data_IF_666571402856
#
_entry.id   IF_666571402856
#
_cell.length_a   1.000
_cell.length_b   1.000
_cell.length_c   1.000
_cell.angle_alpha   90.00
_cell.angle_beta   90.00
_cell.angle_gamma   90.00
#
_symmetry.space_group_name_H-M   'P 1'
#
loop_
_entity.id
_entity.type
_entity.pdbx_description
1 polymer ?
#
# COMPACT_ATOMS: atom_id res chain seq x y z
N UNK A 1 -20.58 15.15 5.39
CA UNK A 1 -20.94 14.39 4.36
C UNK A 1 -20.53 14.98 2.81
N UNK A 2 -19.00 14.63 2.78
CA UNK A 2 -18.36 15.11 1.29
C UNK A 2 -18.76 13.77 0.77
N UNK A 3 -18.94 13.76 -0.34
CA UNK A 3 -19.72 12.64 -1.29
C UNK A 3 -18.66 12.38 -2.20
N UNK A 4 -18.38 11.18 -2.74
CA UNK A 4 -17.68 10.36 -3.86
C UNK A 4 -17.69 11.53 -5.13
N UNK A 5 -18.42 12.41 -5.24
CA UNK A 5 -18.20 13.42 -6.16
C UNK A 5 -17.14 14.22 -6.34
N UNK A 6 -16.59 14.72 -4.71
CA UNK A 6 -15.53 15.84 -4.84
C UNK A 6 -14.28 15.33 -5.31
N UNK A 7 -14.28 13.90 -5.07
CA UNK A 7 -12.87 13.06 -5.53
C UNK A 7 -12.80 13.32 -7.02
N UNK A 8 -14.07 12.73 -7.29
CA UNK A 8 -14.15 12.51 -9.08
C UNK A 8 -13.82 13.91 -9.94
N UNK A 9 -14.85 14.97 -8.77
CA UNK A 9 -14.47 16.38 -9.62
C UNK A 9 -12.98 16.74 -9.11
N UNK A 10 -12.34 16.57 -8.43
CA UNK A 10 -10.60 17.10 -8.39
C UNK A 10 -9.71 16.00 -9.32
N UNK A 11 -10.21 14.68 -9.53
CA UNK A 11 -9.31 14.29 -10.21
C UNK A 11 -9.83 14.47 -11.86
N UNK A 12 -11.18 15.00 -11.75
CA UNK A 12 -11.36 15.29 -13.94
C UNK A 12 -10.89 16.96 -13.44
N UNK A 13 -10.92 17.95 -12.41
CA UNK A 13 -9.84 18.90 -12.67
C UNK A 13 -8.49 18.62 -12.54
N UNK A 14 -7.83 17.42 -12.64
CA UNK A 14 -6.39 17.17 -12.46
C UNK A 14 -6.21 15.96 -12.83
N UNK A 15 -6.40 15.90 -14.18
CA UNK A 15 -5.85 14.54 -15.31
C UNK A 15 -4.65 14.02 -15.14
N UNK A 16 -3.50 14.75 -14.00
CA UNK A 16 -2.44 14.15 -13.75
C UNK A 16 -2.61 14.46 -12.49
N UNK A 17 -3.34 14.00 -11.29
CA UNK A 17 -3.27 14.04 -9.99
C UNK A 17 -1.69 13.55 -9.23
N UNK A 18 -1.43 14.01 -8.58
CA UNK A 18 -0.21 12.95 -7.76
C UNK A 18 -0.29 13.49 -6.41
N UNK A 19 0.73 12.54 -5.91
CA UNK A 19 1.54 12.68 -4.33
C UNK A 19 2.62 12.07 -4.11
N UNK A 20 3.50 13.07 -3.55
CA UNK A 20 5.21 12.77 -3.31
C UNK A 20 5.35 12.79 -2.15
N UNK A 21 6.27 11.46 -1.73
CA UNK A 21 6.84 11.61 -0.63
C UNK A 21 8.62 11.61 -0.26
N UNK A 22 8.84 11.98 0.66
CA UNK A 22 10.33 11.66 1.12
C UNK A 22 10.02 10.48 2.30
N UNK A 23 10.35 9.31 1.81
CA UNK A 23 10.48 8.45 2.95
C UNK A 23 12.05 8.21 3.52
N UNK A 24 12.24 8.02 5.33
CA UNK A 24 13.14 8.22 5.98
C UNK A 24 12.49 6.60 6.50
N UNK A 25 13.43 5.39 6.19
CA UNK A 25 13.74 3.67 6.73
C UNK A 25 14.64 3.95 7.75
N UNK A 26 14.23 3.36 8.57
CA UNK A 26 15.11 2.57 9.47
C UNK A 26 14.71 1.41 10.02
N UNK A 27 16.41 0.79 10.03
CA UNK A 27 15.85 -0.85 10.10
C UNK A 27 16.96 -0.84 11.46
N UNK A 28 16.61 -1.92 11.85
CA UNK A 28 17.65 -2.45 13.54
C UNK A 28 17.94 -4.13 13.00
N UNK A 29 18.43 -4.56 12.33
CA UNK A 29 19.11 -5.95 12.17
C UNK A 29 20.42 -6.05 12.86
N UNK A 30 20.85 -7.10 13.30
CA UNK A 30 21.66 -7.66 14.14
C UNK A 30 22.56 -6.54 15.37
N UNK A 31 21.65 -5.98 15.63
CA UNK A 31 22.58 -4.72 16.80
C UNK A 31 23.08 -3.59 15.71
N UNK A 32 22.91 -3.51 14.70
CA UNK A 32 23.42 -2.42 14.01
C UNK A 32 22.17 -1.73 12.74
N UNK A 33 21.92 -0.20 12.83
CA UNK A 33 20.93 0.55 12.55
C UNK A 33 21.14 0.91 11.45
N UNK A 34 20.15 0.54 9.96
CA UNK A 34 20.49 0.60 8.91
C UNK A 34 19.89 1.97 8.58
N UNK A 35 20.05 3.06 7.62
CA UNK A 35 19.17 4.02 7.27
C UNK A 35 19.06 3.93 5.81
N UNK A 36 17.65 4.16 5.07
CA UNK A 36 17.23 4.16 3.60
C UNK A 36 16.62 5.24 3.29
N UNK A 37 17.05 6.13 2.40
CA UNK A 37 16.09 7.46 2.23
C UNK A 37 15.56 7.28 0.75
N UNK A 38 14.28 7.54 0.32
CA UNK A 38 14.11 7.55 -0.92
C UNK A 38 12.79 8.68 -1.44
N UNK A 39 12.47 8.66 -2.19
CA UNK A 39 11.60 9.18 -2.91
C UNK A 39 10.50 8.56 -3.48
N UNK A 40 9.33 8.55 -3.37
CA UNK A 40 8.31 8.27 -3.34
C UNK A 40 7.35 9.04 -4.27
N UNK A 41 6.73 8.37 -5.70
CA UNK A 41 5.99 9.72 -6.33
C UNK A 41 4.94 8.41 -6.93
N UNK A 42 3.68 8.55 -6.78
CA UNK A 42 2.61 8.46 -7.26
C UNK A 42 2.04 9.02 -8.13
N UNK A 43 1.84 8.83 -9.50
CA UNK A 43 1.02 9.51 -10.61
C UNK A 43 -0.33 8.75 -11.20
N UNK A 44 -1.38 9.44 -11.28
CA UNK A 44 -2.51 9.62 -12.04
C UNK A 44 -2.67 9.44 -13.71
N UNK A 45 -2.15 8.51 -14.15
CA UNK A 45 -1.67 8.10 -15.72
C UNK A 45 -2.69 8.01 -16.42
N UNK A 46 -3.93 7.81 -15.78
CA UNK A 46 -5.24 7.10 -16.23
C UNK A 46 -6.36 6.84 -15.89
N UNK A 47 -7.68 7.26 -16.31
CA UNK A 47 -8.49 7.23 -15.50
C UNK A 47 -9.92 6.57 -16.61
N UNK A 48 -10.37 5.39 -15.89
CA UNK A 48 -11.67 4.72 -16.51
C UNK A 48 -13.03 5.23 -16.03
N UNK A 49 -13.52 6.45 -16.00
CA UNK A 49 -14.82 6.74 -15.89
C UNK A 49 -16.12 5.77 -16.05
N UNK A 50 -16.15 4.74 -16.56
CA UNK A 50 -17.13 3.56 -16.83
C UNK A 50 -17.49 2.62 -15.58
N UNK A 51 -16.31 2.53 -15.06
CA UNK A 51 -16.75 1.71 -13.75
C UNK A 51 -15.40 2.10 -12.20
N UNK A 52 -15.56 3.44 -12.20
CA UNK A 52 -14.59 4.08 -11.34
C UNK A 52 -13.54 3.56 -10.48
N UNK A 53 -12.16 3.36 -11.99
CA UNK A 53 -11.01 2.87 -11.44
C UNK A 53 -10.27 4.24 -12.03
N UNK A 54 -9.04 3.78 -11.58
CA UNK A 54 -7.84 5.18 -12.22
C UNK A 54 -6.39 3.99 -12.00
N UNK A 55 -5.98 4.46 -13.56
CA UNK A 55 -4.12 3.47 -13.03
C UNK A 55 -3.31 5.12 -12.67
N UNK A 56 -2.44 4.67 -11.54
CA UNK A 56 -0.99 5.08 -11.69
C UNK A 56 -0.38 4.50 -11.63
N UNK A 57 1.10 5.38 -12.24
CA UNK A 57 2.44 4.65 -11.68
C UNK A 57 2.89 5.08 -10.42
N UNK A 58 3.32 3.87 -9.59
CA UNK A 58 4.18 4.15 -8.76
C UNK A 58 6.11 4.75 -9.41
N UNK A 59 6.67 5.61 -8.32
CA UNK A 59 7.97 5.52 -8.90
C UNK A 59 8.99 5.78 -7.98
N UNK A 60 9.76 4.92 -7.29
CA UNK A 60 10.90 4.83 -6.38
C UNK A 60 11.83 5.34 -6.47
N UNK A 61 12.55 6.57 -6.31
CA UNK A 61 13.90 6.79 -5.96
C UNK A 61 14.76 6.44 -4.97
N UNK A 62 15.76 5.62 -4.80
CA UNK A 62 16.59 5.34 -3.98
C UNK A 62 17.79 6.59 -3.60
N UNK A 63 17.34 7.19 -2.67
CA UNK A 63 18.52 8.41 -3.25
C UNK A 63 20.04 8.39 -2.70
N UNK A 64 20.44 7.61 -1.68
CA UNK A 64 21.62 6.87 -1.36
C UNK A 64 22.41 6.40 -2.52
N UNK A 65 21.24 5.55 -3.26
CA UNK A 65 22.41 5.06 -4.20
C UNK A 65 22.27 5.80 -5.82
N UNK A 66 21.28 6.63 -5.94
CA UNK A 66 20.89 7.57 -7.25
C UNK A 66 20.09 6.43 -8.15
N UNK A 67 19.09 5.48 -7.68
CA UNK A 67 18.91 4.37 -8.55
C UNK A 67 17.18 4.60 -8.55
N UNK A 68 16.35 4.47 -9.35
CA UNK A 68 14.96 4.41 -9.63
C UNK A 68 14.61 2.36 -9.74
N UNK A 69 13.80 2.38 -8.72
CA UNK A 69 13.08 1.31 -8.79
C UNK A 69 12.13 1.34 -10.15
N UNK A 70 12.24 -0.27 -10.98
CA UNK A 70 11.18 0.03 -11.89
C UNK A 70 9.53 0.13 -11.35
N UNK A 71 9.23 1.25 -11.89
CA UNK A 71 8.07 1.94 -12.09
C UNK A 71 6.77 0.68 -12.72
N UNK A 72 5.68 0.82 -11.69
CA UNK A 72 5.25 -0.29 -11.47
C UNK A 72 3.55 0.67 -11.66
N UNK A 73 2.85 -0.06 -12.09
CA UNK A 73 1.45 0.51 -13.29
C UNK A 73 0.20 0.03 -12.12
N UNK A 74 -0.47 0.28 -11.25
CA UNK A 74 -1.27 0.06 -10.53
C UNK A 74 -2.57 0.34 -10.81
N UNK A 75 -3.88 -0.35 -10.86
CA UNK A 75 -5.33 -0.12 -10.96
C UNK A 75 -5.76 -0.13 -9.28
N UNK A 76 -6.40 0.80 -8.95
CA UNK A 76 -7.26 1.11 -7.82
C UNK A 76 -8.66 2.05 -8.06
N UNK A 77 -9.81 2.19 -7.27
CA UNK A 77 -10.84 2.60 -7.15
C UNK A 77 -11.15 3.98 -6.92
N UNK A 78 -11.28 5.05 -7.14
CA UNK A 78 -11.42 5.95 -6.94
C UNK A 78 -12.77 6.23 -5.89
N UNK A 79 -13.85 5.63 -5.30
CA UNK A 79 -14.63 5.79 -4.58
C UNK A 79 -14.00 5.13 -3.16
N UNK A 80 -12.92 4.23 -3.47
CA UNK A 80 -12.48 3.61 -2.06
C UNK A 80 -10.92 3.28 -2.00
N UNK A 81 -10.19 3.84 -2.60
CA UNK A 81 -8.48 3.73 -3.11
C UNK A 81 -8.13 3.28 -1.75
N UNK A 82 -7.80 1.96 -2.21
CA UNK A 82 -7.01 0.88 -1.32
C UNK A 82 -5.22 1.14 -0.69
N UNK A 83 -4.77 1.02 -1.99
CA UNK A 83 -3.23 1.31 -2.21
C UNK A 83 -3.02 3.11 -2.44
N UNK A 84 -3.51 4.14 -3.07
CA UNK A 84 -3.53 4.78 -3.30
C UNK A 84 -3.40 6.09 -2.35
N UNK A 85 -2.22 6.43 -1.95
CA UNK A 85 -2.39 7.40 -0.37
C UNK A 85 -3.71 8.27 0.27
N UNK A 86 -3.94 9.05 -1.19
CA UNK A 86 -5.18 9.54 -0.60
C UNK A 86 -6.95 9.38 0.09
N UNK A 87 -7.30 10.10 1.25
CA UNK A 87 -8.59 9.32 1.58
C UNK A 87 -9.75 10.01 1.19
N UNK A 88 -10.62 9.87 0.55
CA UNK A 88 -11.42 10.64 0.15
C UNK A 88 -12.58 11.23 1.12
N UNK A 89 -12.72 10.61 1.93
CA UNK A 89 -13.46 11.26 2.88
C UNK A 89 -12.88 11.31 4.21
N UNK A 90 -11.81 11.96 4.86
CA UNK A 90 -10.99 12.04 6.61
C UNK A 90 -12.19 12.72 7.17
N UNK A 91 -11.80 12.06 8.61
CA UNK A 91 -12.82 11.93 9.52
C UNK A 91 -14.29 11.37 9.71
N UNK A 92 -13.97 10.25 8.63
CA UNK A 92 -14.76 8.87 8.78
C UNK A 92 -13.61 7.64 10.21
N UNK A 93 -14.77 7.57 10.70
CA UNK A 93 -14.47 6.11 11.85
C UNK A 93 -13.57 5.57 11.19
N UNK A 94 -13.97 4.95 10.44
CA UNK A 94 -13.18 3.39 9.88
C UNK A 94 -13.19 3.76 7.95
N UNK A 95 -11.81 3.53 7.96
CA UNK A 95 -11.51 4.29 6.19
C UNK A 95 -10.88 2.46 5.96
N UNK A 96 -11.64 1.74 4.81
CA UNK A 96 -11.40 0.47 4.55
C UNK A 96 -9.70 0.83 3.58
N UNK A 97 -8.91 0.10 3.41
CA UNK A 97 -8.40 0.33 2.82
C UNK A 97 -6.87 -0.97 2.55
N UNK A 98 -5.56 -1.05 2.48
CA UNK A 98 -5.22 -2.71 2.09
C UNK A 98 -5.23 -2.97 3.50
N UNK A 99 -4.93 -2.06 4.64
CA UNK A 99 -5.06 -1.91 6.40
C UNK A 99 -6.40 -1.53 7.01
N UNK A 100 -7.18 -1.82 7.67
CA UNK A 100 -8.40 -1.24 7.92
C UNK A 100 -7.80 -0.16 9.27
N UNK A 101 -7.60 1.39 8.81
CA UNK A 101 -7.72 2.30 9.54
C UNK A 101 -8.91 2.74 10.29
N UNK A 102 -9.04 2.98 11.74
CA UNK A 102 -10.00 3.32 12.71
C UNK A 102 -9.17 5.22 12.78
N UNK A 103 -10.04 6.10 12.77
CA UNK A 103 -9.65 7.26 13.52
C UNK A 103 -9.56 7.31 15.24
N UNK A 104 -7.86 7.64 15.54
CA UNK A 104 -7.85 7.76 16.36
C UNK A 104 -7.96 8.93 17.51
N UNK A 105 -7.96 10.50 16.42
CA UNK A 105 -8.11 11.37 17.24
C UNK A 105 -8.10 12.61 15.83
N UNK A 106 -8.71 13.62 15.92
CA UNK A 106 -8.99 14.85 14.98
C UNK A 106 -9.24 16.27 15.56
N UNK A 107 -8.81 16.80 14.79
CA UNK A 107 -8.84 18.52 15.31
C UNK A 107 -9.49 19.43 13.65
N UNK A 108 -9.78 20.68 14.06
CA UNK A 108 -10.60 21.07 12.38
C UNK A 108 -10.08 20.89 11.39
N UNK A 109 -8.54 20.39 11.34
CA UNK A 109 -8.15 20.21 10.01
C UNK A 109 -7.24 19.21 9.53
N UNK A 110 -6.78 18.13 10.73
CA UNK A 110 -5.78 16.86 10.61
C UNK A 110 -6.94 15.81 11.38
N UNK A 111 -6.57 14.71 10.90
CA UNK A 111 -7.16 13.31 11.38
C UNK A 111 -6.05 12.41 11.04
N UNK A 112 -6.05 11.24 12.53
CA UNK A 112 -4.87 11.05 12.70
C UNK A 112 -5.77 9.55 12.35
N UNK A 113 -5.13 8.41 11.89
CA UNK A 113 -5.59 7.21 11.80
C UNK A 113 -4.85 5.96 12.39
N UNK A 114 -5.48 5.39 13.00
CA UNK A 114 -4.61 3.99 12.92
C UNK A 114 -5.07 2.81 12.51
N UNK A 115 -4.03 2.14 11.75
CA UNK A 115 -4.10 0.84 11.70
C UNK A 115 -3.34 0.06 11.98
N UNK A 116 -2.96 -1.88 12.17
CA UNK A 116 -2.68 -2.52 12.52
C UNK A 116 -2.88 -4.11 11.55
N UNK A 117 -1.83 -4.57 11.12
CA UNK A 117 -1.71 -5.87 10.67
C UNK A 117 -1.04 -6.76 11.03
N UNK A 118 -0.79 -8.26 10.84
CA UNK A 118 0.11 -8.85 11.12
C UNK A 118 0.62 -9.91 9.66
N UNK A 119 1.93 -9.98 9.25
CA UNK A 119 2.25 -10.87 9.01
C UNK A 119 3.12 -11.88 9.66
N UNK A 120 3.11 -13.22 9.62
CA UNK A 120 2.90 -14.00 10.59
C UNK A 120 3.01 -13.50 11.95
N UNK A 121 3.91 -13.78 12.91
CA UNK A 121 4.55 -13.30 13.96
C UNK A 121 4.83 -11.69 14.28
N UNK A 122 5.02 -10.80 13.06
CA UNK A 122 5.79 -9.70 12.74
C UNK A 122 4.43 -8.80 12.42
N UNK A 123 4.10 -7.70 13.47
CA UNK A 123 3.08 -7.05 13.49
C UNK A 123 3.22 -5.72 13.15
N UNK A 124 2.48 -4.85 12.27
CA UNK A 124 3.11 -3.57 11.37
C UNK A 124 1.36 -2.69 12.35
N UNK A 125 1.47 -1.83 12.56
CA UNK A 125 1.34 -0.42 12.98
C UNK A 125 1.56 0.68 11.96
N UNK A 126 0.23 1.25 11.52
CA UNK A 126 0.31 1.83 11.07
C UNK A 126 -0.40 3.51 11.37
N UNK A 127 0.19 4.59 11.45
CA UNK A 127 0.07 6.09 11.95
C UNK A 127 -0.67 6.67 11.01
N UNK A 128 -1.42 7.18 10.01
CA UNK A 128 -2.15 8.26 8.91
C UNK A 128 -2.17 9.43 9.35
N UNK A 129 -1.71 10.24 9.38
CA UNK A 129 -1.60 11.95 9.51
C UNK A 129 -1.87 12.45 8.26
N UNK A 130 -3.24 13.11 8.07
CA UNK A 130 -3.90 13.11 6.93
C UNK A 130 -4.75 14.71 7.16
N UNK A 131 -4.84 15.70 6.58
CA UNK A 131 -5.03 16.97 6.15
C UNK A 131 -6.94 17.19 5.80
N UNK A 132 -7.09 18.25 5.66
CA UNK A 132 -8.58 18.21 5.36
C UNK A 132 -8.69 18.46 3.97
N UNK A 133 -7.90 18.04 3.71
CA UNK A 133 -8.18 17.48 1.69
C UNK A 133 -8.38 15.96 1.41
N UNK A 134 -8.02 14.93 2.51
CA UNK A 134 -7.72 14.08 2.26
C UNK A 134 -5.80 13.36 2.00
N UNK A 135 -5.18 14.14 1.46
CA UNK A 135 -3.63 13.85 1.91
C UNK A 135 -3.44 13.87 3.01
N UNK A 136 -2.42 12.57 3.11
CA UNK A 136 -1.45 12.51 4.12
C UNK A 136 -0.69 13.09 4.27
N UNK A 137 -0.35 13.78 5.20
CA UNK A 137 0.99 14.94 5.16
C UNK A 137 2.39 14.22 5.84
N UNK A 138 2.22 13.01 6.84
CA UNK A 138 2.68 12.10 7.39
C UNK A 138 2.48 10.73 7.90
N UNK A 139 2.78 10.13 6.88
CA UNK A 139 2.45 8.38 7.41
C UNK A 139 3.75 7.88 8.58
N UNK A 140 3.22 6.99 9.73
CA UNK A 140 4.53 6.26 10.09
C UNK A 140 3.89 4.53 10.01
N UNK A 141 5.14 3.89 9.88
CA UNK A 141 4.81 2.56 9.56
C UNK A 141 5.73 1.83 10.88
N UNK A 142 5.39 1.13 11.91
CA UNK A 142 6.33 0.43 12.76
C UNK A 142 6.34 -1.04 12.40
N UNK A 143 7.01 -1.52 12.54
CA UNK A 143 7.25 -3.19 12.37
C UNK A 143 8.32 -3.94 13.59
N UNK A 144 6.94 -4.29 14.05
CA UNK A 144 7.42 -4.98 15.60
C UNK A 144 7.68 -6.30 15.49
N UNK A 145 8.32 -6.95 16.17
CA UNK A 145 8.91 -8.16 15.59
C UNK A 145 8.56 -9.15 16.89
N UNK A 146 8.46 -10.27 16.69
CA UNK A 146 8.01 -11.44 16.99
C UNK A 146 8.10 -11.23 18.58
N UNK A 147 9.33 -10.70 19.15
CA UNK A 147 9.65 -10.78 20.79
C UNK A 147 9.50 -9.40 20.99
N UNK A 148 8.38 -8.33 20.35
CA UNK A 148 7.88 -7.40 21.00
C UNK A 148 9.15 -5.35 20.88
N UNK A 149 10.40 -6.22 20.13
CA UNK A 149 11.17 -5.30 19.74
C UNK A 149 10.73 -4.76 18.32
N UNK A 150 11.31 -3.14 18.45
CA UNK A 150 10.89 -2.26 16.94
C UNK A 150 12.26 -2.79 16.01
N UNK A 151 11.92 -3.59 15.22
CA UNK A 151 12.65 -3.84 13.51
C UNK A 151 12.66 -2.96 13.09
N UNK A 152 11.73 -1.80 12.49
CA UNK A 152 11.53 -0.72 11.77
C UNK A 152 10.85 0.10 11.76
N UNK A 153 11.27 1.39 11.35
CA UNK A 153 10.32 2.67 11.63
C UNK A 153 10.41 3.58 9.84
N UNK A 154 9.56 3.40 9.09
CA UNK A 154 9.41 3.87 8.09
C UNK A 154 8.47 5.41 8.44
N UNK A 155 9.02 7.08 8.35
CA UNK A 155 8.51 7.95 8.10
C UNK A 155 7.93 8.43 6.84
N UNK A 156 6.84 8.39 5.77
CA UNK A 156 6.68 9.33 4.78
C UNK A 156 6.64 10.71 5.35
N UNK A 157 6.82 11.73 4.80
CA UNK A 157 6.66 13.26 4.51
C UNK A 157 6.04 13.80 3.80
N UNK A 158 5.02 14.44 2.94
CA UNK A 158 4.21 14.69 1.96
C UNK A 158 5.17 15.74 1.57
N UNK A 159 6.22 15.54 0.33
CA UNK A 159 7.28 17.09 -0.54
C UNK A 159 5.58 17.94 -0.97
N UNK A 160 5.05 16.72 -1.65
CA UNK A 160 4.47 17.95 -3.31
C UNK A 160 2.86 17.11 -3.50
N UNK A 161 2.11 18.07 -3.89
CA UNK A 161 1.37 17.37 -4.25
C UNK A 161 -0.10 18.55 -5.33
N UNK A 162 -0.64 18.60 -6.21
CA UNK A 162 -1.55 18.61 -6.63
C UNK A 162 -2.98 18.55 -6.01
N UNK A 163 -3.23 17.39 -5.47
CA UNK A 163 -4.40 17.56 -4.44
C UNK A 163 -4.54 18.40 -3.39
N UNK A 164 -3.85 18.95 -3.18
CA UNK A 164 -3.16 20.08 -2.12
C UNK A 164 -3.37 21.45 -2.90
N UNK A 165 -2.53 21.85 -3.45
CA UNK A 165 -2.04 22.80 -4.09
C UNK A 165 -1.97 22.56 -6.04
N UNK A 166 -2.99 22.82 -6.66
CA UNK A 166 -3.59 22.97 -7.98
C UNK A 166 -1.95 23.28 -8.74
N UNK A 167 -0.83 24.15 -8.19
CA UNK A 167 -0.11 24.57 -9.06
C UNK A 167 1.29 23.68 -8.84
N UNK A 168 0.99 22.92 -8.23
CA UNK A 168 2.48 21.93 -7.78
C UNK A 168 2.75 21.11 -8.96
N UNK A 169 4.02 21.54 -9.35
CA UNK A 169 4.60 19.93 -9.83
C UNK A 169 5.92 18.87 -9.47
N UNK A 170 5.80 18.12 -10.00
CA UNK A 170 6.56 16.88 -9.19
C UNK A 170 7.92 16.97 -9.47
N UNK A 171 8.86 16.66 -7.94
CA UNK A 171 10.25 16.70 -8.80
C UNK A 171 10.69 15.69 -9.50
N UNK A 172 11.23 15.66 -10.32
CA UNK A 172 11.99 14.46 -11.24
C UNK A 172 12.94 14.80 -10.89
N UNK A 173 14.01 14.14 -10.03
CA UNK A 173 15.27 14.05 -9.85
C UNK A 173 16.28 13.40 -10.80
N UNK A 174 17.27 14.29 -11.34
CA UNK A 174 17.87 14.09 -12.65
C UNK A 174 19.61 13.61 -12.36
N UNK A 175 20.01 12.27 -12.81
CA UNK A 175 21.28 11.45 -12.85
C UNK A 175 20.89 10.22 -11.97
N UNK A 176 19.43 9.94 -11.58
CA UNK A 176 19.18 8.36 -11.14
C UNK A 176 18.96 7.42 -12.46
N UNK A 177 19.71 6.23 -12.14
CA UNK A 177 19.46 5.34 -13.39
C UNK A 177 18.44 4.16 -13.17
N UNK A 178 17.68 3.30 -13.82
CA UNK A 178 17.20 2.55 -13.67
C UNK A 178 17.97 1.47 -12.74
N UNK A 179 17.48 0.87 -11.75
CA UNK A 179 18.32 -0.54 -11.30
C UNK A 179 18.05 -1.56 -12.34
N UNK A 180 18.82 -1.89 -12.78
CA UNK A 180 19.17 -3.12 -13.74
C UNK A 180 18.22 -4.34 -12.62
N UNK A 181 17.70 -5.59 -12.97
CA UNK A 181 17.33 -6.50 -11.90
C UNK A 181 18.21 -7.38 -11.05
N UNK A 182 19.97 -7.23 -11.67
CA UNK A 182 20.73 -7.32 -10.86
C UNK A 182 21.88 -6.71 -9.49
N UNK A 183 21.31 -5.22 -10.20
CA UNK A 183 21.98 -4.30 -9.50
C UNK A 183 20.86 -3.96 -8.30
N UNK A 184 19.43 -3.99 -8.21
CA UNK A 184 18.92 -3.40 -6.67
C UNK A 184 19.56 -4.03 -5.98
N UNK A 185 20.23 -2.92 -5.23
CA UNK A 185 21.00 -2.93 -4.07
C UNK A 185 20.28 -3.96 -3.31
N UNK A 186 20.17 -4.82 -2.84
CA UNK A 186 19.66 -5.57 -1.63
C UNK A 186 19.56 -4.67 -0.81
N UNK A 187 18.94 -3.57 -0.07
CA UNK A 187 18.08 -3.78 1.03
C UNK A 187 17.07 -4.75 1.44
N UNK A 188 17.51 -5.88 2.13
CA UNK A 188 16.57 -7.10 1.62
C UNK A 188 15.01 -6.92 2.29
N UNK A 189 14.43 -5.32 2.26
CA UNK A 189 13.71 -5.16 3.37
C UNK A 189 12.11 -4.52 2.31
N UNK A 190 12.06 -3.41 1.35
CA UNK A 190 11.25 -2.64 0.86
C UNK A 190 10.91 -3.79 -0.42
N UNK A 191 11.95 -4.77 -0.92
CA UNK A 191 11.05 -5.61 -2.11
C UNK A 191 11.24 -7.30 -1.00
N UNK A 192 11.10 -7.50 -0.01
CA UNK A 192 11.29 -9.08 0.43
C UNK A 192 9.71 -8.84 1.40
N UNK A 193 8.94 -7.24 1.69
CA UNK A 193 7.80 -7.78 2.46
C UNK A 193 6.90 -7.81 1.52
N UNK A 194 6.99 -7.55 -0.17
CA UNK A 194 5.96 -7.55 -1.05
C UNK A 194 5.70 -8.68 -1.79
N UNK A 195 6.92 -9.58 -1.68
CA UNK A 195 7.66 -10.74 -2.39
C UNK A 195 7.37 -12.06 -1.65
N UNK A 196 7.38 -12.08 0.04
CA UNK A 196 6.92 -12.24 0.82
C UNK A 196 5.54 -12.69 1.18
N UNK A 197 4.68 -11.82 0.97
CA UNK A 197 3.60 -10.95 0.99
C UNK A 197 2.69 -11.82 -0.35
N UNK A 198 3.04 -12.15 -1.69
CA UNK A 198 2.81 -13.02 -2.32
C UNK A 198 3.04 -14.12 -2.66
N UNK A 199 4.13 -14.22 -2.22
CA UNK A 199 4.35 -16.21 -1.47
C UNK A 199 3.71 -16.60 -0.71
N UNK A 200 2.70 -15.89 0.71
CA UNK A 200 2.13 -16.45 1.62
C UNK A 200 0.39 -16.59 1.03
N UNK A 201 0.21 -15.61 0.47
CA UNK A 201 -1.09 -15.64 -0.33
C UNK A 201 -1.27 -16.68 -1.34
N UNK A 202 -0.30 -16.87 -2.52
CA UNK A 202 0.03 -18.01 -3.31
C UNK A 202 -0.32 -19.37 -2.73
N UNK A 203 0.49 -19.30 -1.47
CA UNK A 203 0.65 -21.05 -0.69
C UNK A 203 -0.95 -21.30 -0.30
N UNK A 204 -1.62 -20.17 0.49
CA UNK A 204 -2.94 -20.11 0.93
C UNK A 204 -3.78 -20.54 0.07
N UNK A 205 -3.97 -19.60 -1.03
CA UNK A 205 -4.81 -20.40 -2.35
C UNK A 205 -4.74 -21.58 -2.56
N UNK A 206 -3.68 -22.11 -2.74
CA UNK A 206 -3.04 -23.17 -3.37
C UNK A 206 -3.60 -24.53 -1.72
N UNK A 207 -3.71 -23.91 -1.07
CA UNK A 207 -3.82 -24.94 0.42
C UNK A 207 -5.26 -24.99 0.18
N UNK A 208 -5.91 -24.08 0.18
CA UNK A 208 -7.37 -23.95 0.06
C UNK A 208 -8.18 -24.65 -1.13
N UNK A 209 -7.38 -24.78 -2.50
CA UNK A 209 -7.99 -25.62 -3.80
C UNK A 209 -7.64 -26.92 -3.24
N UNK A 210 -6.45 -27.51 -2.71
CA UNK A 210 -6.27 -28.88 -2.68
C UNK A 210 -6.60 -29.40 -1.25
N UNK A 211 -7.41 -28.43 -0.26
CA UNK A 211 -8.30 -29.28 0.45
C UNK A 211 -9.80 -29.32 -0.44
N UNK A 212 -10.23 -28.19 -1.08
CA UNK A 212 -11.23 -27.99 -1.75
C UNK A 212 -11.57 -29.37 -3.09
N UNK A 213 -10.37 -29.88 -3.51
CA UNK A 213 -10.52 -30.96 -4.51
C UNK A 213 -10.63 -32.08 -3.45
N UNK A 214 -10.02 -32.48 -2.49
CA UNK A 214 -9.63 -33.35 -1.79
C UNK A 214 -11.18 -33.83 -1.17
N UNK A 215 -11.70 -32.63 -0.23
CA UNK A 215 -13.46 -32.75 0.01
C UNK A 215 -14.17 -33.47 -1.46
N UNK A 216 -13.98 -33.07 -2.99
CA UNK A 216 -14.68 -33.06 -3.93
C UNK A 216 -14.51 -34.67 -3.61
N UNK A 217 -13.70 -34.94 -3.73
CA UNK A 217 -13.06 -36.51 -4.39
C UNK A 217 -13.71 -37.65 -3.19
N UNK A 218 -13.72 -37.14 -1.80
CA UNK A 218 -14.25 -37.74 -0.51
C UNK A 218 -15.77 -37.82 -0.81
N UNK A 219 -16.50 -36.75 -1.18
CA UNK A 219 -17.76 -36.62 -1.63
C UNK A 219 -18.07 -37.15 -2.83
N UNK A 220 -17.77 -37.37 -3.94
CA UNK A 220 -17.44 -38.15 -4.78
C UNK A 220 -17.41 -39.64 -4.44
N UNK A 221 -16.42 -40.08 -3.85
CA UNK A 221 -16.36 -41.82 -3.23
C UNK A 221 -17.27 -42.34 -2.54
N UNK A 222 -17.91 -41.42 -1.52
CA UNK A 222 -18.96 -41.54 -1.05
C UNK A 222 -20.32 -41.46 -1.28
N UNK A 223 -20.53 -40.57 -2.22
CA UNK A 223 -22.12 -40.93 -3.21
C UNK A 223 -21.74 -42.01 -3.85
N UNK A 224 -20.59 -42.37 -4.56
CA UNK A 224 -20.64 -43.49 -5.72
C UNK A 224 -20.77 -44.88 -4.56
N UNK A 225 -19.80 -45.24 -3.03
CA UNK A 225 -20.28 -46.70 -2.70
C UNK A 225 -21.62 -46.53 -2.16
N UNK A 226 -22.68 -45.05 -1.64
CA UNK A 226 -24.19 -45.13 -1.38
C UNK A 226 -24.58 -45.99 -2.73
N UNK A 227 -24.41 -45.27 -3.75
CA UNK A 227 -25.18 -45.59 -5.31
C UNK A 227 -24.85 -47.02 -5.35
N UNK A 228 -23.77 -48.03 -5.24
CA UNK A 228 -23.90 -49.15 -5.34
C UNK A 228 -24.12 -49.87 -4.11
N UNK A 229 -24.60 -49.70 -2.93
CA UNK A 229 -25.07 -50.43 -1.59
C UNK A 229 -26.95 -49.95 -1.91
N UNK A 230 -27.46 -49.60 -2.79
CA UNK A 230 -28.58 -49.45 -2.78
C UNK A 230 -29.11 -50.44 -4.16
N UNK A 231 -28.44 -51.55 -4.91
CA UNK A 231 -28.96 -52.35 -5.83
C UNK A 231 -29.20 -53.56 -5.08
#
# INVERSE_FOLDING_TARGET
MSSPLWFLFVIVLFPHAFVEYSLHIQVDYNNQVYHLSELLFENVTKVYYSNSTFVYNLTVYVLNFSQILTSSAILDNFSLPKTFFYIPNPGEPVVERSVILSLLSSNDSNYIYYGKTFIGYVELEYFYYVNSTGVPYKIIILQIGESGQLVSNTTYILVKSNLVNPNEQPILPEGFKIANGSEVVNVPISLGLNSALDQLVGKYISFVTLLLVFVFLTVRFYASRKKTSSN
#
